data_IF_224880891126
#
_entry.id   IF_224880891126
#
_cell.length_a   1.000
_cell.length_b   1.000
_cell.length_c   1.000
_cell.angle_alpha   90.00
_cell.angle_beta   90.00
_cell.angle_gamma   90.00
#
_symmetry.space_group_name_H-M   'P 1'
#
loop_
_entity.id
_entity.type
_entity.pdbx_description
1 polymer ?
#
# COMPACT_ATOMS: atom_id res chain seq x y z
N UNK A 1 -34.02 -26.91 42.33
CA UNK A 1 -33.73 -26.78 40.80
C UNK A 1 -33.91 -25.79 40.18
N UNK A 2 -34.46 -24.89 40.54
CA UNK A 2 -34.84 -23.22 39.95
C UNK A 2 -33.62 -22.50 40.17
N UNK A 3 -32.67 -22.55 41.51
CA UNK A 3 -31.40 -22.33 41.31
C UNK A 3 -29.90 -22.76 40.33
N UNK A 4 -29.93 -23.79 40.10
CA UNK A 4 -29.23 -24.70 39.47
C UNK A 4 -28.99 -24.25 37.68
N UNK A 5 -30.55 -24.38 37.82
CA UNK A 5 -30.86 -24.11 36.30
C UNK A 5 -30.32 -22.30 35.55
N UNK A 6 -30.29 -21.54 36.87
CA UNK A 6 -29.95 -19.91 36.60
C UNK A 6 -28.82 -20.12 36.71
N UNK A 7 -27.11 -20.88 37.46
CA UNK A 7 -26.37 -20.86 37.40
C UNK A 7 -25.63 -21.35 36.02
N UNK A 8 -26.76 -21.97 35.50
CA UNK A 8 -26.51 -23.15 33.84
C UNK A 8 -26.37 -21.55 33.13
N UNK A 9 -27.68 -20.94 33.33
CA UNK A 9 -27.70 -19.92 31.95
C UNK A 9 -26.70 -19.00 32.35
N UNK A 10 -26.38 -18.51 33.21
CA UNK A 10 -25.50 -17.47 33.63
C UNK A 10 -24.28 -17.97 33.22
N UNK A 11 -23.71 -19.45 33.14
CA UNK A 11 -22.30 -19.79 32.76
C UNK A 11 -22.46 -20.23 31.29
N UNK A 12 -23.67 -20.06 30.59
CA UNK A 12 -23.78 -20.58 28.86
C UNK A 12 -23.78 -19.14 28.09
N UNK A 13 -24.34 -17.96 29.46
CA UNK A 13 -23.95 -16.40 29.34
C UNK A 13 -22.44 -15.65 28.97
N UNK A 14 -21.56 -16.56 29.83
CA UNK A 14 -20.10 -16.14 29.90
C UNK A 14 -19.57 -16.85 28.81
N UNK A 15 -20.12 -17.71 28.19
CA UNK A 15 -19.03 -18.13 26.77
C UNK A 15 -19.04 -17.98 25.21
N UNK A 16 -20.29 -16.85 25.22
CA UNK A 16 -20.67 -15.90 23.88
C UNK A 16 -19.41 -14.35 24.11
N UNK A 17 -18.35 -14.26 24.94
CA UNK A 17 -16.97 -13.56 24.15
C UNK A 17 -17.33 -13.79 22.52
N UNK A 18 -18.29 -13.15 22.01
CA UNK A 18 -17.79 -13.25 20.64
C UNK A 18 -16.60 -11.59 20.72
N UNK A 19 -15.14 -12.98 20.23
CA UNK A 19 -13.97 -11.97 19.48
C UNK A 19 -14.29 -11.30 18.44
N UNK A 20 -14.73 -10.07 18.87
CA UNK A 20 -14.46 -8.79 17.46
C UNK A 20 -13.21 -9.14 17.21
N UNK A 21 -12.72 -10.01 16.36
CA UNK A 21 -11.27 -9.63 15.55
C UNK A 21 -10.94 -8.55 14.93
N UNK A 22 -10.75 -7.79 15.21
CA UNK A 22 -10.39 -6.11 14.91
C UNK A 22 -9.59 -6.68 13.36
N UNK A 23 -10.20 -6.22 12.39
CA UNK A 23 -9.80 -6.60 11.12
C UNK A 23 -8.17 -5.64 10.75
N UNK A 24 -7.51 -5.80 10.21
CA UNK A 24 -5.46 -5.44 10.21
C UNK A 24 -5.92 -4.06 9.34
N UNK A 25 -7.18 -3.38 8.42
CA UNK A 25 -7.30 -1.85 7.93
C UNK A 25 -8.60 -1.66 8.30
N UNK A 26 -7.93 -0.29 7.78
CA UNK A 26 -8.63 0.84 7.73
C UNK A 26 -8.52 1.44 6.62
N UNK A 27 -9.44 0.88 5.54
CA UNK A 27 -9.36 1.05 3.99
C UNK A 27 -10.73 2.35 4.12
N UNK A 28 -10.23 3.53 3.21
CA UNK A 28 -10.99 4.30 2.72
C UNK A 28 -11.31 4.31 0.76
N UNK A 29 -11.96 4.18 0.52
CA UNK A 29 -12.29 3.49 -0.61
C UNK A 29 -13.22 4.71 -1.54
N UNK A 30 -12.40 5.94 -2.33
CA UNK A 30 -12.98 6.89 -3.11
C UNK A 30 -13.03 6.82 -4.56
N UNK A 31 -14.63 6.28 -4.75
CA UNK A 31 -14.94 6.19 -6.25
C UNK A 31 -14.66 7.27 -7.06
N UNK A 32 -14.41 7.52 -8.03
CA UNK A 32 -14.80 8.74 -8.89
C UNK A 32 -15.28 8.27 -10.24
N UNK A 33 -16.27 8.46 -10.52
CA UNK A 33 -16.70 7.76 -12.35
C UNK A 33 -17.37 9.27 -12.83
N UNK A 34 -17.09 10.61 -12.67
CA UNK A 34 -17.89 11.72 -13.02
C UNK A 34 -17.21 11.31 -15.13
N UNK A 35 -16.03 11.04 -15.12
CA UNK A 35 -14.86 11.19 -16.24
C UNK A 35 -15.98 9.53 -17.28
N UNK A 36 -16.61 9.08 -16.67
CA UNK A 36 -16.64 8.15 -17.69
C UNK A 36 -17.45 8.12 -18.96
N UNK A 37 -16.32 8.00 -20.03
CA UNK A 37 -16.94 8.89 -21.55
C UNK A 37 -17.78 7.63 -21.94
N UNK A 38 -18.92 7.02 -22.23
CA UNK A 38 -19.34 5.94 -22.72
C UNK A 38 -20.61 6.20 -23.62
N UNK A 39 -21.10 5.57 -24.54
CA UNK A 39 -22.57 5.27 -24.94
C UNK A 39 -23.57 4.76 -23.82
N UNK A 40 -23.54 4.68 -22.60
CA UNK A 40 -24.11 4.66 -21.70
C UNK A 40 -24.23 4.79 -20.67
N UNK A 41 -25.38 5.48 -19.90
CA UNK A 41 -25.26 5.50 -18.46
C UNK A 41 -25.11 5.01 -17.43
N UNK A 42 -23.82 5.20 -16.91
CA UNK A 42 -23.67 4.72 -15.55
C UNK A 42 -24.82 5.19 -14.50
N UNK A 43 -25.08 3.59 -13.90
CA UNK A 43 -26.52 3.84 -12.70
C UNK A 43 -25.66 4.39 -11.41
N UNK A 44 -26.19 5.58 -10.86
CA UNK A 44 -25.16 5.96 -9.15
C UNK A 44 -25.42 5.18 -8.69
N UNK A 45 -26.42 3.95 -8.38
CA UNK A 45 -26.87 3.19 -7.23
C UNK A 45 -25.53 1.75 -7.71
N UNK A 46 -25.68 1.40 -8.73
CA UNK A 46 -24.54 0.20 -8.88
C UNK A 46 -23.02 0.99 -8.63
N UNK A 47 -22.81 2.22 -9.16
CA UNK A 47 -21.54 2.38 -8.37
C UNK A 47 -21.26 2.71 -6.63
N UNK A 48 -22.34 2.84 -5.90
CA UNK A 48 -22.77 3.04 -5.14
C UNK A 48 -22.15 1.90 -4.38
N UNK A 49 -22.87 0.75 -4.79
CA UNK A 49 -23.10 -0.63 -4.23
C UNK A 49 -21.05 -1.27 -4.91
N UNK A 50 -21.06 -0.83 -5.86
CA UNK A 50 -19.43 -1.17 -6.29
C UNK A 50 -18.30 -0.42 -5.18
N UNK A 51 -18.65 0.72 -4.85
CA UNK A 51 -17.91 1.42 -3.66
C UNK A 51 -17.92 0.75 -2.58
N UNK A 52 -19.29 0.28 -1.97
CA UNK A 52 -19.15 -0.08 -0.67
C UNK A 52 -19.15 -2.00 -0.98
N UNK A 53 -19.17 -2.86 -1.62
CA UNK A 53 -17.91 -3.96 -2.15
C UNK A 53 -16.78 -3.72 -1.93
N UNK A 54 -16.23 -2.61 -2.63
CA UNK A 54 -14.60 -2.56 -2.49
C UNK A 54 -13.89 -2.31 -0.85
N UNK A 55 -15.21 -1.16 -0.27
CA UNK A 55 -14.58 -1.16 0.94
C UNK A 55 -14.71 -2.38 1.89
N UNK A 56 -15.31 -3.32 1.61
CA UNK A 56 -16.31 -4.39 2.82
C UNK A 56 -15.25 -5.58 2.38
N UNK A 57 -15.11 -5.83 0.92
CA UNK A 57 -13.59 -6.45 0.56
C UNK A 57 -12.46 -6.58 1.57
N UNK A 58 -11.68 -5.33 1.41
CA UNK A 58 -10.71 -4.51 2.06
C UNK A 58 -10.14 -4.50 3.32
N UNK A 59 -12.15 -4.11 4.09
CA UNK A 59 -11.98 -3.70 5.56
C UNK A 59 -12.88 -5.38 6.49
N UNK A 60 -13.44 -6.09 5.59
CA UNK A 60 -13.93 -7.45 6.56
C UNK A 60 -13.27 -8.59 6.05
N UNK A 61 -12.61 -8.81 5.43
CA UNK A 61 -11.91 -10.20 4.85
C UNK A 61 -10.56 -10.16 6.01
N UNK A 62 -10.01 -11.24 6.32
CA UNK A 62 -9.11 -11.31 7.39
C UNK A 62 -7.82 -11.84 6.50
N UNK A 63 -6.73 -11.13 6.42
CA UNK A 63 -5.29 -10.99 5.61
C UNK A 63 -4.65 -11.41 6.44
N UNK A 64 -4.43 -11.58 8.27
CA UNK A 64 -3.33 -11.69 8.67
C UNK A 64 -3.66 -12.97 9.57
N UNK A 65 -2.63 -13.86 10.77
CA UNK A 65 -3.21 -14.13 12.04
C UNK A 65 -2.63 -13.06 12.90
N UNK A 66 -2.33 -12.14 12.84
CA UNK A 66 -2.67 -10.67 13.81
C UNK A 66 -3.86 -10.69 14.43
N UNK A 67 -3.76 -9.83 15.54
CA UNK A 67 -4.59 -9.31 16.27
C UNK A 67 -4.51 -7.53 16.16
N UNK A 68 -5.42 -7.16 16.17
CA UNK A 68 -4.94 -5.67 15.37
C UNK A 68 -5.87 -4.86 16.74
N UNK A 69 -5.37 -4.03 17.14
CA UNK A 69 -6.28 -2.88 18.54
C UNK A 69 -6.94 -1.96 17.34
N UNK A 70 -7.79 -1.24 17.56
CA UNK A 70 -8.33 -0.32 16.61
C UNK A 70 -7.31 1.08 16.47
N UNK A 71 -6.19 1.25 17.10
CA UNK A 71 -5.34 2.21 16.94
C UNK A 71 -4.38 1.97 15.94
N UNK A 72 -4.32 0.55 15.99
CA UNK A 72 -3.67 -0.11 14.90
C UNK A 72 -3.43 -0.61 13.26
N UNK A 73 -4.57 -0.24 13.40
CA UNK A 73 -4.78 -0.76 12.07
C UNK A 73 -4.08 -0.03 10.63
N UNK A 74 -4.17 -0.83 9.74
CA UNK A 74 -3.01 -0.21 8.94
C UNK A 74 -3.88 1.00 8.42
N UNK A 75 -3.85 2.38 7.96
CA UNK A 75 -4.68 3.28 7.52
C UNK A 75 -4.32 3.17 5.80
N UNK A 76 -5.21 2.79 5.28
CA UNK A 76 -5.00 3.01 3.36
C UNK A 76 -6.06 3.89 2.94
N UNK A 77 -5.61 4.43 2.17
CA UNK A 77 -6.55 5.16 0.96
C UNK A 77 -6.22 4.75 -0.41
N UNK A 78 -7.31 4.02 -1.22
CA UNK A 78 -7.70 3.53 -2.33
C UNK A 78 -8.58 4.66 -3.21
N UNK A 79 -8.18 5.69 -4.18
CA UNK A 79 -8.30 6.67 -4.86
C UNK A 79 -9.25 5.83 -6.18
N UNK A 80 -9.74 5.83 -7.03
CA UNK A 80 -9.97 5.24 -8.08
C UNK A 80 -10.60 6.45 -8.83
N UNK A 81 -10.33 6.70 -10.09
CA UNK A 81 -10.73 7.53 -11.18
C UNK A 81 -11.31 6.51 -12.27
N UNK A 82 -12.59 6.74 -12.73
CA UNK A 82 -12.86 5.48 -13.64
C UNK A 82 -12.80 6.25 -14.98
N UNK A 83 -12.41 6.19 -16.25
CA UNK A 83 -12.32 7.16 -17.09
C UNK A 83 -13.26 6.56 -18.49
N UNK A 84 -13.25 5.48 -18.36
CA UNK A 84 -14.06 4.91 -19.89
C UNK A 84 -14.67 3.48 -19.17
N UNK A 85 -15.92 3.19 -19.94
CA UNK A 85 -16.75 2.00 -20.04
C UNK A 85 -16.53 1.29 -21.41
N UNK A 86 -15.90 0.83 -21.98
CA UNK A 86 -15.80 0.27 -23.57
C UNK A 86 -17.48 -0.94 -23.18
N UNK A 87 -18.30 -1.17 -22.29
CA UNK A 87 -19.10 -1.60 -22.61
C UNK A 87 -19.90 -2.20 -21.31
N UNK A 88 -20.94 -2.41 -21.34
CA UNK A 88 -21.94 -1.92 -20.13
C UNK A 88 -20.85 -3.64 -19.21
N UNK A 89 -20.86 -3.18 -17.61
CA UNK A 89 -19.77 -3.67 -16.69
C UNK A 89 -18.69 -3.54 -17.20
N UNK A 90 -17.89 -3.23 -17.73
CA UNK A 90 -16.55 -3.25 -17.99
C UNK A 90 -16.09 -1.84 -17.87
N UNK A 91 -15.48 -1.30 -17.29
CA UNK A 91 -14.31 0.00 -16.68
C UNK A 91 -12.52 -0.09 -16.49
N UNK A 92 -12.71 1.00 -17.04
CA UNK A 92 -11.02 0.98 -16.83
C UNK A 92 -11.36 2.50 -16.88
N UNK A 93 -9.71 2.47 -16.09
CA UNK A 93 -9.34 4.24 -15.66
C UNK A 93 -7.96 3.83 -14.43
N UNK A 94 -7.98 4.22 -13.44
CA UNK A 94 -6.43 5.15 -12.76
C UNK A 94 -7.22 4.49 -11.05
N UNK A 95 -6.31 3.51 -10.36
CA UNK A 95 -6.18 3.89 -9.03
C UNK A 95 -4.79 4.19 -8.31
N UNK A 96 -4.84 4.59 -7.17
CA UNK A 96 -3.66 5.87 -6.28
C UNK A 96 -4.60 5.10 -5.20
N UNK A 97 -3.50 3.50 -4.45
CA UNK A 97 -3.46 3.08 -3.14
C UNK A 97 -2.05 4.44 -2.29
N UNK A 98 -2.52 4.36 -1.40
CA UNK A 98 -1.83 5.69 -0.14
C UNK A 98 -1.42 4.68 1.04
N UNK A 99 -0.60 4.08 1.77
CA UNK A 99 -0.17 3.30 2.92
C UNK A 99 0.19 4.58 3.55
N UNK A 100 -0.46 4.46 4.79
CA UNK A 100 0.17 5.46 5.99
C UNK A 100 0.03 4.24 7.58
N UNK A 101 1.12 4.95 7.79
CA UNK A 101 1.42 4.62 9.71
C UNK A 101 1.38 6.19 10.90
N UNK A 102 0.89 6.00 12.02
CA UNK A 102 1.08 7.09 12.63
C UNK A 102 2.76 6.68 13.07
N UNK A 103 3.36 8.01 13.29
CA UNK A 103 5.08 7.78 14.15
C UNK A 103 4.56 8.04 15.30
N UNK A 104 5.53 6.56 16.23
CA UNK A 104 5.26 6.38 17.17
C UNK A 104 6.07 7.73 18.35
N UNK A 105 4.82 8.12 19.21
CA UNK A 105 4.89 9.33 20.29
C UNK A 105 4.80 10.64 19.84
N UNK A 106 4.18 10.62 18.48
CA UNK A 106 4.09 11.77 17.71
C UNK A 106 2.28 11.89 17.44
N UNK A 107 1.90 12.51 17.10
CA UNK A 107 0.13 13.31 16.02
C UNK A 107 1.01 13.32 14.58
N UNK A 108 2.18 12.69 14.62
CA UNK A 108 2.38 12.77 12.82
C UNK A 108 2.11 11.62 12.32
N UNK A 109 1.61 11.78 10.89
CA UNK A 109 0.97 10.36 10.11
C UNK A 109 2.16 10.47 9.22
N UNK A 110 2.87 9.07 8.88
CA UNK A 110 3.94 9.27 7.78
C UNK A 110 3.11 8.37 6.75
N UNK A 111 3.47 8.67 5.60
CA UNK A 111 2.91 7.95 4.48
C UNK A 111 3.83 6.89 4.10
N UNK A 112 3.88 5.59 4.14
CA UNK A 112 4.13 4.63 3.91
C UNK A 112 4.95 4.96 2.40
N UNK A 113 4.19 4.33 1.46
CA UNK A 113 3.99 4.14 -0.09
C UNK A 113 2.52 4.79 -0.73
N UNK A 114 3.00 5.34 -1.87
CA UNK A 114 2.43 5.80 -2.72
C UNK A 114 2.14 5.13 -4.12
N UNK A 115 1.40 3.81 -4.23
CA UNK A 115 1.72 3.31 -5.97
C UNK A 115 0.15 3.84 -6.82
N UNK A 116 0.75 4.01 -7.46
CA UNK A 116 -0.09 5.03 -8.86
C UNK A 116 -0.41 3.86 -9.97
N UNK A 117 -1.58 2.93 -9.90
CA UNK A 117 -1.70 1.62 -11.39
C UNK A 117 -2.68 2.49 -11.81
N UNK A 118 -1.59 2.70 -13.31
CA UNK A 118 -2.62 3.55 -14.50
C UNK A 118 -3.39 2.45 -15.71
N UNK A 119 -3.21 0.39 -15.33
CA UNK A 119 -4.37 -0.31 -16.00
C UNK A 119 -4.73 -0.89 -14.88
N UNK A 120 -5.55 -0.07 -14.37
CA UNK A 120 -6.87 -0.68 -13.52
C UNK A 120 -7.86 -0.70 -14.58
N UNK A 121 -8.27 -2.35 -14.74
CA UNK A 121 -9.82 -2.18 -15.27
C UNK A 121 -9.88 -3.62 -14.83
N UNK A 122 -11.08 -3.63 -15.13
CA UNK A 122 -12.24 -5.14 -14.31
C UNK A 122 -13.48 -4.96 -14.83
N UNK A 123 -14.07 -5.92 -14.99
CA UNK A 123 -15.91 -6.43 -15.09
C UNK A 123 -16.77 -6.20 -13.59
N UNK A 124 -18.01 -5.66 -13.37
CA UNK A 124 -18.35 -5.88 -12.34
C UNK A 124 -19.96 -5.73 -13.06
N UNK A 125 -21.08 -6.42 -12.94
CA UNK A 125 -22.36 -6.16 -13.00
C UNK A 125 -22.69 -6.23 -11.03
N UNK A 126 -23.83 -5.18 -11.32
CA UNK A 126 -24.65 -5.35 -9.85
C UNK A 126 -25.64 -6.95 -9.52
N UNK A 127 -25.60 -7.59 -10.18
CA UNK A 127 -26.01 -8.93 -10.27
C UNK A 127 -25.41 -10.10 -10.46
N UNK A 128 -23.97 -9.60 -10.14
CA UNK A 128 -22.77 -10.86 -9.89
C UNK A 128 -22.23 -10.77 -9.22
N UNK A 129 -22.09 -11.96 -8.37
CA UNK A 129 -21.38 -11.97 -7.11
C UNK A 129 -19.96 -12.28 -7.48
N UNK A 130 -19.29 -11.36 -6.79
CA UNK A 130 -17.33 -11.32 -7.31
C UNK A 130 -17.27 -12.33 -6.27
N UNK A 131 -16.23 -12.93 -6.26
CA UNK A 131 -15.55 -14.20 -5.47
C UNK A 131 -14.20 -13.90 -5.51
N UNK A 132 -13.54 -14.45 -4.42
CA UNK A 132 -12.07 -14.09 -4.52
C UNK A 132 -11.55 -15.84 -3.66
N UNK A 133 -10.39 -16.44 -4.37
CA UNK A 133 -9.85 -17.11 -3.89
C UNK A 133 -8.52 -16.78 -4.04
N UNK A 134 -7.67 -17.17 -3.10
CA UNK A 134 -6.07 -16.81 -3.12
C UNK A 134 -5.12 -17.88 -4.29
N UNK A 135 -5.86 -19.13 -4.27
CA UNK A 135 -4.79 -20.46 -5.23
C UNK A 135 -5.48 -20.62 -6.48
N UNK A 136 -6.78 -19.52 -6.77
CA UNK A 136 -6.95 -19.91 -7.84
C UNK A 136 -7.82 -18.56 -9.02
N UNK A 137 -7.73 -18.10 -9.51
CA UNK A 137 -7.43 -16.79 -10.76
C UNK A 137 -9.40 -17.12 -10.89
N UNK A 138 -10.05 -15.76 -10.16
CA UNK A 138 -11.64 -15.98 -10.30
C UNK A 138 -11.61 -15.30 -11.19
N UNK A 139 -11.61 -13.55 -10.51
CA UNK A 139 -11.93 -12.48 -11.18
C UNK A 139 -11.49 -11.12 -11.01
N UNK A 140 -11.29 -10.34 -12.15
CA UNK A 140 -10.35 -9.18 -11.83
C UNK A 140 -9.78 -8.15 -10.42
N UNK A 141 -11.35 -7.97 -10.54
CA UNK A 141 -11.53 -6.98 -9.21
C UNK A 141 -11.05 -7.88 -7.78
N UNK A 142 -11.61 -8.92 -7.50
CA UNK A 142 -11.15 -9.12 -6.19
C UNK A 142 -9.65 -9.41 -5.63
N UNK A 143 -8.96 -9.90 -7.15
CA UNK A 143 -8.09 -10.06 -7.26
C UNK A 143 -6.76 -8.94 -7.07
N UNK A 144 -7.13 -7.51 -7.99
CA UNK A 144 -6.43 -6.24 -7.44
C UNK A 144 -6.95 -5.69 -6.29
N UNK A 145 -7.74 -6.00 -5.40
CA UNK A 145 -7.83 -5.62 -3.97
C UNK A 145 -7.08 -6.73 -3.02
N UNK A 146 -7.35 -7.75 -3.43
CA UNK A 146 -5.93 -8.99 -2.63
C UNK A 146 -4.58 -8.29 -2.70
N UNK A 147 -4.62 -8.21 -3.89
CA UNK A 147 -3.09 -7.80 -4.32
C UNK A 147 -2.96 -6.19 -3.58
N UNK A 148 -3.53 -5.43 -3.44
CA UNK A 148 -3.28 -4.05 -2.84
C UNK A 148 -2.98 -4.32 -1.66
N UNK A 149 -4.00 -4.84 -0.93
CA UNK A 149 -3.86 -5.59 0.63
C UNK A 149 -2.70 -6.12 0.82
N UNK A 150 -2.07 -6.73 0.25
CA UNK A 150 -0.99 -7.91 0.04
C UNK A 150 0.17 -6.35 0.52
N UNK A 151 0.10 -5.91 -0.76
CA UNK A 151 1.44 -4.50 -0.82
C UNK A 151 1.01 -3.89 0.28
N UNK A 152 -0.02 -3.09 0.85
CA UNK A 152 -0.12 -2.67 2.22
C UNK A 152 0.20 -3.30 3.37
N UNK A 153 0.13 -4.60 3.30
CA UNK A 153 0.82 -5.72 4.61
C UNK A 153 2.53 -5.61 4.33
N UNK A 154 3.16 -5.40 3.22
CA UNK A 154 4.44 -5.63 3.06
C UNK A 154 5.06 -4.12 3.33
N UNK A 155 4.35 -3.24 3.16
CA UNK A 155 5.47 -1.77 3.92
C UNK A 155 4.75 -1.77 5.20
N UNK A 156 3.90 -1.84 5.84
CA UNK A 156 3.68 -1.60 7.25
C UNK A 156 4.60 -2.84 7.79
N UNK A 157 4.31 -3.89 7.51
CA UNK A 157 5.17 -4.91 8.66
C UNK A 157 7.03 -4.52 8.43
N UNK A 158 7.17 -4.47 7.19
CA UNK A 158 8.61 -3.86 6.78
C UNK A 158 8.89 -3.03 7.62
N UNK A 159 8.10 -1.90 7.69
CA UNK A 159 8.19 -0.54 8.60
C UNK A 159 8.36 -1.08 9.87
N UNK A 160 8.02 -1.94 10.60
CA UNK A 160 7.62 -2.44 12.25
C UNK A 160 9.29 -3.53 12.14
N UNK A 161 9.22 -3.89 11.56
CA UNK A 161 10.57 -5.64 11.68
C UNK A 161 11.34 -5.60 10.29
N UNK A 162 12.56 -5.77 10.15
CA UNK A 162 13.54 -6.14 9.25
C UNK A 162 13.05 -6.97 8.51
N UNK A 163 12.28 -7.11 7.24
CA UNK A 163 11.31 -8.19 6.25
C UNK A 163 10.52 -8.58 6.74
N UNK A 164 9.67 -8.26 7.71
CA UNK A 164 8.62 -8.51 8.59
C UNK A 164 7.45 -8.97 7.14
N UNK A 165 7.39 -8.11 6.12
CA UNK A 165 6.52 -7.88 5.16
C UNK A 165 7.09 -9.14 4.32
N UNK A 166 7.77 -10.23 4.39
CA UNK A 166 8.01 -11.38 3.47
C UNK A 166 7.17 -12.26 3.44
N UNK A 167 6.20 -12.67 4.10
CA UNK A 167 4.91 -13.59 3.72
C UNK A 167 4.21 -12.39 3.16
N UNK A 168 3.76 -11.72 3.13
CA UNK A 168 2.88 -10.94 2.00
C UNK A 168 3.75 -10.78 0.91
N UNK A 169 4.89 -11.14 0.45
CA UNK A 169 5.62 -10.30 -0.64
C UNK A 169 5.39 -11.74 -1.75
N UNK A 170 5.01 -12.85 -0.50
CA UNK A 170 5.09 -14.52 -1.42
C UNK A 170 3.29 -14.34 -2.00
N UNK A 171 2.99 -13.87 -1.13
CA UNK A 171 1.44 -13.96 -1.44
C UNK A 171 1.07 -12.79 -2.50
N UNK A 172 1.06 -11.90 -2.79
CA UNK A 172 1.42 -10.64 -3.69
C UNK A 172 2.14 -11.00 -5.26
N UNK A 173 3.43 -11.68 -5.20
CA UNK A 173 3.86 -12.66 -5.96
C UNK A 173 3.36 -13.95 -6.77
N UNK A 174 2.73 -14.52 -5.96
CA UNK A 174 1.32 -15.43 -6.36
C UNK A 174 0.31 -15.10 -7.12
N UNK A 175 -0.25 -14.13 -6.31
CA UNK A 175 -1.07 -13.40 -6.74
C UNK A 175 -1.55 -12.80 -8.14
N UNK A 176 -0.12 -12.64 -8.78
CA UNK A 176 0.32 -11.99 -9.77
C UNK A 176 0.67 -12.78 -10.92
N UNK A 177 1.28 -13.82 -10.49
CA UNK A 177 1.78 -15.09 -11.63
C UNK A 177 0.57 -15.88 -11.96
N UNK A 178 -0.68 -15.74 -11.15
CA UNK A 178 -1.62 -16.25 -11.55
C UNK A 178 -2.48 -15.42 -12.06
N UNK A 179 -2.71 -14.07 -12.20
CA UNK A 179 -3.21 -12.94 -12.44
C UNK A 179 -2.71 -12.82 -14.02
N UNK A 180 -1.33 -12.95 -13.97
CA UNK A 180 -1.16 -12.82 -15.26
C UNK A 180 -0.79 -14.09 -16.58
N UNK A 181 -1.49 -15.38 -15.59
CA UNK A 181 -1.82 -16.13 -16.77
C UNK A 181 -3.23 -16.34 -17.01
N UNK A 182 -4.05 -16.01 -16.43
CA UNK A 182 -5.79 -16.04 -16.59
C UNK A 182 -6.06 -14.36 -16.84
N UNK A 183 -6.03 -13.30 -16.20
CA UNK A 183 -6.22 -12.30 -16.46
C UNK A 183 -6.22 -11.57 -18.16
N UNK A 184 -7.29 -10.86 -18.54
CA UNK A 184 -7.36 -10.27 -19.73
C UNK A 184 -6.75 -8.81 -20.12
N UNK A 185 -6.19 -8.52 -18.58
CA UNK A 185 -5.39 -7.11 -18.46
C UNK A 185 -4.09 -7.40 -18.84
N UNK A 186 -3.55 -8.20 -19.81
CA UNK A 186 -1.84 -8.52 -19.68
C UNK A 186 -0.77 -7.13 -19.23
N UNK A 187 -1.26 -5.83 -19.65
CA UNK A 187 -0.65 -4.92 -19.39
C UNK A 187 -0.21 -4.21 -18.08
N UNK A 188 -1.04 -5.40 -17.00
CA UNK A 188 -1.46 -4.29 -15.65
C UNK A 188 -0.02 -6.00 -15.16
N UNK A 189 -0.03 -6.90 -15.43
CA UNK A 189 0.39 -8.11 -14.95
C UNK A 189 1.91 -8.89 -15.51
N UNK A 190 2.05 -8.18 -16.91
CA UNK A 190 3.17 -9.37 -17.64
C UNK A 190 4.12 -8.01 -17.75
N UNK A 191 5.74 -8.38 -17.78
CA UNK A 191 6.66 -8.17 -18.15
C UNK A 191 6.95 -7.11 -19.16
N UNK A 192 5.84 -7.49 -20.23
CA UNK A 192 5.89 -6.76 -21.34
C UNK A 192 4.94 -5.91 -21.23
N UNK A 193 4.43 -5.59 -20.10
CA UNK A 193 3.51 -3.86 -20.04
C UNK A 193 4.29 -3.08 -19.70
N UNK A 194 3.29 -2.29 -19.45
CA UNK A 194 4.21 -1.01 -18.14
C UNK A 194 5.31 -1.17 -17.24
N UNK A 195 5.76 -0.37 -17.64
CA UNK A 195 7.48 -0.38 -16.46
C UNK A 195 6.79 -0.18 -15.13
N UNK A 196 5.68 0.08 -14.93
CA UNK A 196 4.96 0.72 -13.23
C UNK A 196 3.81 0.14 -13.25
N UNK A 197 3.84 -1.33 -13.91
CA UNK A 197 2.75 -2.21 -13.72
C UNK A 197 2.90 -2.80 -11.89
N UNK A 198 1.95 -3.41 -11.51
CA UNK A 198 1.60 -4.32 -10.74
C UNK A 198 2.92 -5.76 -10.91
N UNK A 199 2.85 -6.40 -12.00
CA UNK A 199 4.10 -7.40 -12.51
C UNK A 199 5.58 -6.50 -11.56
N UNK A 200 5.90 -5.52 -12.23
CA UNK A 200 7.43 -5.02 -11.88
C UNK A 200 7.47 -4.53 -10.23
N UNK A 201 6.01 -3.95 -9.77
CA UNK A 201 5.89 -3.39 -8.71
C UNK A 201 6.30 -4.88 -7.69
N UNK A 202 5.89 -6.05 -7.79
CA UNK A 202 6.09 -7.29 -6.78
C UNK A 202 7.24 -7.60 -7.44
N UNK A 203 7.77 -7.85 -8.29
CA UNK A 203 8.75 -8.08 -8.70
C UNK A 203 9.94 -7.56 -8.51
N UNK A 204 10.34 -6.49 -8.43
CA UNK A 204 10.91 -5.57 -7.24
C UNK A 204 10.94 -6.10 -6.00
N UNK A 205 9.75 -6.04 -5.29
CA UNK A 205 10.08 -6.13 -3.97
C UNK A 205 10.33 -7.72 -3.68
N UNK A 206 10.16 -8.90 -4.86
CA UNK A 206 10.62 -10.11 -4.14
C UNK A 206 12.16 -10.47 -5.02
N UNK A 207 12.63 -9.51 -5.52
CA UNK A 207 14.38 -9.80 -5.99
C UNK A 207 15.41 -9.45 -4.71
N UNK A 208 16.20 -10.52 -4.82
CA UNK A 208 17.13 -10.24 -4.07
C UNK A 208 17.86 -8.61 -3.79
N UNK A 209 17.74 -7.77 -5.16
CA UNK A 209 18.53 -6.20 -5.58
C UNK A 209 17.96 -5.75 -4.44
N UNK A 210 16.47 -5.61 -3.95
CA UNK A 210 15.73 -4.98 -3.30
C UNK A 210 15.62 -5.02 -1.45
N UNK A 211 16.15 -6.13 -0.99
CA UNK A 211 16.05 -6.65 0.20
C UNK A 211 16.99 -5.55 0.93
N UNK A 212 18.65 -4.49 0.33
CA UNK A 212 18.43 -3.92 1.01
C UNK A 212 17.31 -2.67 1.37
N UNK A 213 16.82 -2.26 0.28
CA UNK A 213 15.46 -1.15 0.26
C UNK A 213 14.62 -1.65 1.36
N UNK A 214 14.10 -2.79 1.16
CA UNK A 214 12.86 -3.68 2.11
C UNK A 214 13.56 -3.77 3.83
N UNK A 215 14.92 -4.13 4.12
CA UNK A 215 15.89 -3.54 5.40
C UNK A 215 15.64 -2.47 5.73
N UNK A 216 16.21 -1.31 4.92
CA UNK A 216 16.15 -0.05 5.44
C UNK A 216 14.72 0.39 5.81
N UNK A 217 13.95 0.03 5.17
CA UNK A 217 12.27 0.65 5.76
C UNK A 217 12.42 0.34 7.00
N UNK A 218 12.86 -1.07 7.94
CA UNK A 218 12.75 -0.81 9.43
C UNK A 218 13.40 0.38 9.98
N UNK A 219 14.58 0.33 9.12
CA UNK A 219 15.78 1.64 9.47
C UNK A 219 15.35 3.29 9.89
N UNK A 220 15.15 3.24 8.85
CA UNK A 220 14.19 4.54 8.54
C UNK A 220 12.88 4.66 9.35
N UNK A 221 12.14 3.79 9.51
CA UNK A 221 10.77 4.21 10.13
C UNK A 221 11.04 3.72 12.07
N UNK A 222 11.40 2.70 12.19
CA UNK A 222 10.92 1.92 13.62
C UNK A 222 12.49 2.98 13.71
N UNK A 223 13.65 2.97 13.53
CA UNK A 223 14.87 3.57 14.46
C UNK A 223 15.02 5.01 13.76
N UNK A 224 14.54 5.59 12.83
CA UNK A 224 14.83 6.91 12.55
C UNK A 224 13.57 7.87 13.32
N UNK A 225 12.19 7.62 12.14
CA UNK A 225 11.19 8.17 12.62
C UNK A 225 10.44 8.28 13.64
N UNK A 226 10.71 6.95 14.62
CA UNK A 226 9.64 6.90 15.54
C UNK A 226 10.80 7.58 16.71
N UNK A 227 12.02 7.82 16.79
CA UNK A 227 12.65 8.33 17.52
C UNK A 227 12.85 10.00 17.58
N UNK A 228 12.10 10.60 16.51
CA UNK A 228 12.42 11.78 15.89
C UNK A 228 11.83 12.54 16.99
N UNK A 229 11.04 12.62 17.87
CA UNK A 229 11.26 14.02 19.25
C UNK A 229 11.95 13.28 20.36
N UNK A 230 12.66 12.27 20.50
CA UNK A 230 13.51 12.17 21.38
C UNK A 230 15.25 12.64 20.39
N UNK A 231 15.28 12.09 19.60
CA UNK A 231 16.52 12.65 19.05
C UNK A 231 16.47 12.37 17.32
N UNK A 232 16.45 13.62 17.10
CA UNK A 232 16.26 14.02 15.80
C UNK A 232 17.50 13.82 14.96
N UNK A 233 18.59 13.78 15.69
CA UNK A 233 19.94 13.27 14.95
C UNK A 233 19.92 12.01 14.55
N UNK A 234 19.69 11.19 15.19
CA UNK A 234 19.24 9.71 14.61
C UNK A 234 18.41 9.38 13.52
N UNK A 235 17.96 10.39 13.56
CA UNK A 235 16.44 10.31 12.66
C UNK A 235 16.98 11.00 11.50
N UNK A 236 17.74 11.94 11.09
CA UNK A 236 18.64 12.31 9.88
C UNK A 236 19.73 11.37 9.40
N UNK A 237 20.61 11.03 10.56
CA UNK A 237 21.38 9.98 10.32
C UNK A 237 20.60 8.66 9.35
N UNK A 238 19.38 8.06 9.88
CA UNK A 238 18.85 6.78 9.45
C UNK A 238 17.96 7.48 7.79
N UNK A 239 17.85 8.48 7.98
CA UNK A 239 17.41 9.14 6.48
C UNK A 239 18.46 9.31 5.61
N UNK A 240 19.96 9.66 6.06
CA UNK A 240 20.94 9.71 5.31
C UNK A 240 21.25 8.50 4.78
N UNK A 241 21.50 7.42 5.76
CA UNK A 241 21.66 5.76 5.49
C UNK A 241 20.51 5.20 4.33
N UNK A 242 19.53 5.70 4.49
CA UNK A 242 18.82 5.05 3.56
C UNK A 242 18.85 5.25 2.32
N UNK A 243 18.57 6.90 1.87
CA UNK A 243 18.68 7.49 0.84
C UNK A 243 20.25 6.60 0.42
N UNK A 244 21.04 7.06 1.18
CA UNK A 244 22.32 5.85 0.82
C UNK A 244 22.21 4.58 0.00
N UNK A 245 21.20 3.79 0.63
CA UNK A 245 20.91 2.28 0.42
C UNK A 245 20.07 2.21 -0.89
N UNK A 246 19.08 3.16 -1.37
CA UNK A 246 18.42 3.76 -2.07
C UNK A 246 18.75 3.87 -3.35
N UNK A 247 20.28 4.49 -3.14
CA UNK A 247 20.90 5.32 -4.61
C UNK A 247 21.97 4.06 -5.20
N UNK A 248 22.17 3.03 -3.95
CA UNK A 248 22.61 1.69 -4.68
C UNK A 248 21.94 0.74 -5.43
N UNK A 249 20.37 0.78 -4.53
CA UNK A 249 19.77 -0.19 -5.41
C UNK A 249 18.85 0.06 -6.56
N UNK A 250 19.04 1.66 -6.70
CA UNK A 250 18.89 2.40 -8.32
C UNK A 250 20.46 2.15 -9.48
N UNK A 251 21.00 2.13 -8.95
CA UNK A 251 22.40 1.85 -9.62
C UNK A 251 22.11 0.47 -10.35
N UNK A 252 21.37 -0.60 -9.66
CA UNK A 252 21.34 -2.21 -10.49
C UNK A 252 19.95 -2.12 -10.54
N UNK A 253 18.98 -1.57 -10.61
CA UNK A 253 17.28 -1.28 -11.19
C UNK A 253 17.00 0.20 -11.47
N UNK A 254 17.77 1.15 -12.59
CA UNK A 254 17.32 2.20 -12.49
C UNK A 254 15.74 1.70 -12.76
N UNK A 255 14.83 3.52 -12.76
CA UNK A 255 13.64 3.38 -12.89
C UNK A 255 12.51 3.30 -12.32
N UNK A 256 13.20 1.58 -11.58
CA UNK A 256 12.17 0.83 -10.51
C UNK A 256 11.22 1.58 -9.95
N UNK A 257 9.62 0.72 -10.03
CA UNK A 257 8.71 1.44 -9.76
C UNK A 257 8.36 1.44 -8.49
N UNK A 258 9.50 0.86 -7.63
CA UNK A 258 9.62 0.88 -5.74
C UNK A 258 9.63 2.03 -5.69
N UNK A 259 11.36 2.51 -6.53
CA UNK A 259 11.97 3.74 -6.21
C UNK A 259 11.29 5.05 -5.95
N UNK A 260 10.71 4.67 -7.57
CA UNK A 260 9.92 5.92 -8.38
C UNK A 260 8.53 6.30 -6.68
N UNK A 261 8.14 5.22 -6.55
CA UNK A 261 6.62 5.35 -6.04
C UNK A 261 7.09 5.61 -4.56
N UNK A 262 7.97 5.51 -3.65
CA UNK A 262 8.97 5.69 -2.39
C UNK A 262 8.93 7.60 -2.54
N UNK A 263 9.87 7.88 -3.71
CA UNK A 263 9.92 9.83 -4.32
C UNK A 263 8.20 10.46 -3.85
N UNK A 264 7.33 9.54 -4.61
CA UNK A 264 6.35 10.06 -4.84
C UNK A 264 5.68 10.59 -3.68
N UNK A 265 5.85 9.74 -2.27
CA UNK A 265 5.57 9.54 -1.19
C UNK A 265 6.19 10.15 -0.26
N UNK A 266 7.76 10.31 -0.15
CA UNK A 266 8.67 11.34 0.51
C UNK A 266 9.18 12.35 0.36
N UNK A 267 9.13 12.92 -0.68
CA UNK A 267 10.46 13.87 -1.35
C UNK A 267 9.50 15.38 -0.49
N UNK A 268 8.78 15.72 -0.02
CA UNK A 268 8.52 16.64 0.89
C UNK A 268 8.74 16.31 2.47
N UNK A 269 8.57 14.80 2.81
CA UNK A 269 9.18 14.77 4.34
C UNK A 269 10.82 14.43 4.52
N UNK A 270 11.53 13.87 3.53
CA UNK A 270 12.86 14.02 3.45
C UNK A 270 13.41 15.41 3.39
N UNK A 271 12.93 16.51 2.23
CA UNK A 271 13.18 17.63 2.56
C UNK A 271 13.51 18.21 4.02
N UNK A 272 12.21 18.04 4.66
CA UNK A 272 12.09 18.65 5.84
C UNK A 272 12.98 18.18 6.68
N UNK A 273 12.91 16.95 6.72
CA UNK A 273 14.20 16.43 8.36
C UNK A 273 15.37 16.81 7.65
N UNK A 274 15.60 17.22 6.20
CA UNK A 274 17.23 17.72 5.89
C UNK A 274 17.30 18.89 6.15
N UNK A 275 16.39 19.45 6.12
CA UNK A 275 16.28 21.02 6.70
C UNK A 275 17.05 21.45 7.64
N UNK A 276 16.51 20.53 8.98
CA UNK A 276 17.47 20.67 10.12
C UNK A 276 18.59 19.59 10.37
N UNK A 277 19.82 19.26 8.72
CA UNK A 277 20.80 19.07 8.96
C UNK A 277 21.79 19.77 8.98
N UNK A 278 23.13 19.83 9.26
CA UNK A 278 24.38 20.52 9.54
C UNK A 278 24.01 20.42 7.31
N UNK A 279 25.37 21.59 7.15
CA UNK A 279 26.07 21.75 6.01
C UNK A 279 26.14 20.65 5.34
N UNK A 280 27.21 19.50 5.63
CA UNK A 280 27.56 18.37 5.03
C UNK A 280 26.79 17.87 4.62
N UNK A 281 25.91 17.08 6.01
CA UNK A 281 24.56 16.20 5.89
C UNK A 281 23.03 16.97 4.52
N UNK A 282 23.06 17.92 4.54
CA UNK A 282 22.64 18.84 3.36
C UNK A 282 22.99 18.84 2.06
N UNK A 283 24.08 18.71 1.94
CA UNK A 283 24.83 18.82 0.89
C UNK A 283 24.69 17.39 0.30
N UNK A 284 24.80 16.24 1.42
CA UNK A 284 24.93 14.66 0.68
C UNK A 284 23.67 14.64 0.42
N UNK A 285 22.17 14.68 1.45
CA UNK A 285 21.01 15.07 0.58
C UNK A 285 20.88 15.38 -0.66
N UNK A 286 21.23 16.76 -0.50
CA UNK A 286 20.62 17.42 -1.92
C UNK A 286 21.72 16.27 -3.42
N UNK A 287 23.12 15.71 -3.03
CA UNK A 287 23.04 15.15 -4.36
C UNK A 287 22.56 13.61 -4.89
N UNK A 288 22.14 13.19 -3.14
CA UNK A 288 21.35 11.62 -3.56
C UNK A 288 20.10 12.12 -3.77
N UNK A 289 19.28 13.41 -3.43
CA UNK A 289 17.82 13.57 -3.84
C UNK A 289 18.02 13.89 -5.43
N UNK A 290 18.55 14.64 -5.75
CA UNK A 290 18.48 15.28 -7.10
C UNK A 290 19.58 14.30 -8.38
N UNK A 291 19.38 13.02 -7.86
CA UNK A 291 19.84 12.18 -8.74
C UNK A 291 19.07 11.16 -8.64
N UNK A 292 18.06 11.23 -7.45
CA UNK A 292 17.54 9.61 -7.45
C UNK A 292 16.02 10.20 -8.06
N UNK A 293 15.43 11.42 -7.81
CA UNK A 293 14.30 12.04 -8.45
C UNK A 293 14.76 13.46 -8.65
N UNK A 294 15.73 13.61 -9.86
CA UNK A 294 15.76 14.62 -10.78
C UNK A 294 14.12 15.56 -10.89
N UNK A 295 12.94 14.96 -11.45
CA UNK A 295 12.13 16.03 -11.72
C UNK A 295 11.58 16.94 -10.49
N UNK A 296 12.17 16.30 -9.55
CA UNK A 296 11.93 17.30 -8.11
C UNK A 296 13.29 18.24 -7.76
N UNK A 297 14.69 18.64 -8.76
CA UNK A 297 15.64 18.70 -8.31
C UNK A 297 15.93 20.54 -7.83
N UNK A 298 14.82 21.48 -8.59
CA UNK A 298 14.30 22.65 -8.37
C UNK A 298 14.03 22.57 -6.38
N UNK A 299 13.34 21.48 -6.07
CA UNK A 299 12.44 21.63 -4.79
C UNK A 299 13.53 21.53 -3.71
N UNK A 300 14.51 20.79 -4.28
CA UNK A 300 15.59 19.77 -3.29
C UNK A 300 16.75 20.65 -3.17
N UNK A 301 16.89 22.06 -4.08
CA UNK A 301 17.82 23.53 -4.20
C UNK A 301 17.85 23.87 -2.71
N UNK A 302 16.76 23.81 -1.75
CA UNK A 302 16.90 24.78 -0.26
C UNK A 302 17.74 23.75 0.15
N UNK A 303 18.29 22.83 0.11
CA UNK A 303 19.35 21.59 0.70
C UNK A 303 20.63 22.17 0.73
N UNK A 304 21.16 23.34 -0.85
CA UNK A 304 22.29 23.60 -1.20
C UNK A 304 22.56 24.80 -0.82
N UNK A 305 21.55 25.83 0.15
CA UNK A 305 21.33 26.96 0.07
C UNK A 305 22.05 27.34 1.90
#
# INVERSE_FOLDING_TARGET
MKKKILILLLLAAAGFQSHVFAQEFQFMVNLNYDQLVGSQKTDPQSMTQLQTYMNDFLNNQRWTSDVFKKEEKIKCKLNISLTRSPAVGNYEGNAQLVISRPVFNSNYETVLFTYVDKNFSFTYLPTTQLYFNENNYTEELPYILAYYANIALIFDYDSFSKLGGTPYVQKAFNLANLARNSSANKRAWDSNGDSRNRYWLIENLNSPQFLPFREGMYSYYRQGLDVATQNPVTTRTKVLDFLTTIKEVAQLRPNSVVVNSFFDAKSDELLRIMMEANPEEKRKAYAILSNLDPTKTQFYQKLAM
#
